data_IF_814058749970
#
_entry.id   IF_814058749970
#
_cell.length_a   1.000
_cell.length_b   1.000
_cell.length_c   1.000
_cell.angle_alpha   90.00
_cell.angle_beta   90.00
_cell.angle_gamma   90.00
#
_symmetry.space_group_name_H-M   'P 1'
#
loop_
_entity.id
_entity.type
_entity.pdbx_description
1 polymer ?
#
# COMPACT_ATOMS: atom_id res chain seq x y z
N UNK A 1 20.59 -53.69 -52.92
CA UNK A 1 20.01 -51.95 -53.01
C UNK A 1 18.96 -52.04 -51.79
N UNK A 2 18.83 -51.54 -50.82
CA UNK A 2 19.52 -50.58 -49.71
C UNK A 2 19.54 -50.82 -48.51
N UNK A 3 20.67 -50.85 -47.60
CA UNK A 3 20.35 -49.82 -47.14
C UNK A 3 19.52 -49.61 -45.68
N UNK A 4 19.42 -48.74 -44.16
CA UNK A 4 20.34 -49.09 -43.38
C UNK A 4 19.99 -48.30 -41.88
N UNK A 5 20.90 -48.81 -40.73
CA UNK A 5 21.21 -47.98 -39.90
C UNK A 5 19.81 -47.68 -38.51
N UNK A 6 20.21 -48.72 -37.51
CA UNK A 6 20.00 -48.31 -36.37
C UNK A 6 19.68 -46.37 -36.12
N UNK A 7 19.04 -45.81 -35.31
CA UNK A 7 19.13 -44.36 -35.49
C UNK A 7 18.13 -43.95 -34.21
N UNK A 8 18.56 -44.36 -32.86
CA UNK A 8 18.59 -43.38 -31.96
C UNK A 8 16.81 -42.23 -32.13
N UNK A 9 15.95 -42.61 -31.49
CA UNK A 9 14.69 -41.87 -31.11
C UNK A 9 15.36 -40.39 -30.35
N UNK A 10 15.98 -39.60 -31.16
CA UNK A 10 16.52 -38.59 -30.08
C UNK A 10 15.80 -37.95 -28.68
N UNK A 11 16.79 -38.33 -28.07
CA UNK A 11 16.28 -36.97 -26.68
C UNK A 11 15.96 -36.23 -27.37
N UNK A 12 15.19 -35.32 -26.71
CA UNK A 12 14.66 -33.65 -27.11
C UNK A 12 15.71 -32.53 -26.72
N UNK A 13 15.99 -32.29 -28.03
CA UNK A 13 16.72 -30.92 -27.71
C UNK A 13 17.21 -30.54 -26.37
N UNK A 14 18.54 -30.09 -26.27
CA UNK A 14 18.95 -28.98 -25.22
C UNK A 14 18.43 -27.84 -25.34
N UNK A 15 17.03 -27.80 -24.84
CA UNK A 15 16.65 -26.34 -24.74
C UNK A 15 17.74 -25.79 -23.72
N UNK A 16 17.66 -24.30 -23.78
CA UNK A 16 18.44 -23.43 -22.67
C UNK A 16 17.83 -23.83 -21.42
N UNK A 17 18.25 -24.38 -20.64
CA UNK A 17 18.17 -24.57 -18.94
C UNK A 17 18.06 -23.38 -18.42
N UNK A 18 16.97 -22.11 -18.14
CA UNK A 18 16.99 -20.88 -17.75
C UNK A 18 17.65 -20.88 -16.45
N UNK A 19 19.14 -20.05 -16.73
CA UNK A 19 20.21 -19.46 -15.24
C UNK A 19 19.78 -18.82 -14.62
N UNK A 20 18.98 -19.00 -13.07
CA UNK A 20 18.60 -17.90 -12.10
C UNK A 20 19.60 -17.77 -10.92
N UNK A 21 19.86 -16.90 -11.21
CA UNK A 21 20.90 -16.86 -9.40
C UNK A 21 19.76 -15.81 -8.55
N UNK A 22 19.62 -16.47 -7.33
CA UNK A 22 19.00 -16.06 -6.29
C UNK A 22 19.74 -15.71 -5.27
N UNK A 23 19.85 -14.63 -4.41
CA UNK A 23 20.72 -13.65 -3.50
C UNK A 23 19.28 -13.53 -2.63
N UNK A 24 20.20 -14.00 -1.36
CA UNK A 24 19.80 -13.68 0.00
C UNK A 24 19.54 -14.74 1.03
N UNK A 25 19.11 -14.41 2.38
CA UNK A 25 19.67 -15.68 3.05
C UNK A 25 18.24 -16.11 3.82
N UNK A 26 18.05 -17.55 4.85
CA UNK A 26 17.20 -17.32 5.53
C UNK A 26 16.02 -18.27 4.47
N UNK A 27 15.02 -19.00 5.34
CA UNK A 27 14.24 -20.06 4.24
C UNK A 27 13.32 -19.62 3.22
N UNK A 28 13.57 -18.34 3.23
CA UNK A 28 12.58 -17.71 2.33
C UNK A 28 13.50 -17.64 0.70
N UNK A 29 14.55 -17.27 0.76
CA UNK A 29 15.64 -17.49 -0.27
C UNK A 29 15.55 -19.04 -0.90
N UNK A 30 15.87 -19.84 0.26
CA UNK A 30 15.90 -21.32 0.17
C UNK A 30 14.57 -21.90 -0.63
N UNK A 31 13.35 -21.74 -0.28
CA UNK A 31 12.40 -22.18 -0.73
C UNK A 31 11.83 -21.13 -2.20
N UNK A 32 12.69 -20.32 -2.54
CA UNK A 32 12.63 -19.30 -4.02
C UNK A 32 13.37 -19.97 -4.74
N UNK A 33 15.05 -20.33 -4.37
CA UNK A 33 15.80 -21.18 -5.28
C UNK A 33 15.02 -22.65 -5.44
N UNK A 34 14.60 -23.62 -4.53
CA UNK A 34 13.99 -24.71 -4.78
C UNK A 34 12.90 -24.78 -5.48
N UNK A 35 11.85 -23.64 -5.42
CA UNK A 35 10.84 -23.54 -6.67
C UNK A 35 11.38 -23.15 -7.92
N UNK A 36 12.52 -22.82 -8.21
CA UNK A 36 12.80 -22.46 -9.43
C UNK A 36 13.60 -23.72 -10.16
N UNK A 37 14.16 -24.06 -9.17
CA UNK A 37 14.90 -25.55 -9.52
C UNK A 37 13.80 -26.50 -9.85
N UNK A 38 12.82 -26.65 -8.94
CA UNK A 38 11.44 -27.58 -9.66
C UNK A 38 10.88 -27.29 -10.49
N UNK A 39 10.82 -26.14 -10.85
CA UNK A 39 10.95 -25.76 -13.03
C UNK A 39 11.37 -25.95 -13.51
N UNK A 40 12.89 -26.73 -13.51
CA UNK A 40 13.79 -27.19 -14.60
C UNK A 40 14.49 -26.27 -14.71
N UNK A 41 14.84 -25.32 -14.22
CA UNK A 41 15.75 -24.07 -13.95
C UNK A 41 17.14 -24.43 -13.06
N UNK A 42 18.22 -23.75 -14.04
CA UNK A 42 19.52 -23.91 -12.90
C UNK A 42 19.91 -22.77 -12.12
N UNK A 43 19.71 -23.22 -10.83
CA UNK A 43 19.81 -21.99 -10.01
C UNK A 43 21.36 -22.27 -9.25
N UNK A 44 22.22 -20.51 -9.36
CA UNK A 44 22.62 -20.86 -8.52
C UNK A 44 22.82 -19.45 -7.37
N UNK A 45 23.20 -19.91 -6.14
CA UNK A 45 22.52 -19.17 -4.63
C UNK A 45 23.85 -18.86 -3.82
N UNK A 46 23.50 -17.63 -3.98
CA UNK A 46 24.15 -16.36 -3.04
C UNK A 46 23.87 -15.67 -1.57
N UNK A 47 24.07 -16.57 -0.52
CA UNK A 47 23.73 -16.06 0.88
C UNK A 47 24.01 -15.06 1.21
N UNK A 48 25.27 -14.87 1.45
CA UNK A 48 26.37 -12.97 1.83
C UNK A 48 27.11 -12.92 0.93
N UNK A 49 26.43 -12.27 -0.20
CA UNK A 49 27.28 -11.85 -1.34
C UNK A 49 27.74 -10.33 -0.97
N UNK A 50 29.02 -10.98 -1.75
CA UNK A 50 30.52 -9.93 -2.02
C UNK A 50 30.14 -9.26 -3.66
N UNK A 51 30.87 -8.44 -3.77
CA UNK A 51 31.07 -7.73 -5.43
C UNK A 51 31.56 -9.22 -6.42
N UNK A 52 32.62 -9.46 -5.88
CA UNK A 52 32.87 -10.67 -5.99
C UNK A 52 32.64 -11.95 -7.12
N UNK A 53 31.71 -12.31 -5.85
CA UNK A 53 30.73 -13.36 -5.87
C UNK A 53 29.50 -12.62 -6.74
N UNK A 54 29.18 -11.95 -6.90
CA UNK A 54 28.14 -11.68 -7.75
C UNK A 54 28.49 -10.78 -9.47
N UNK A 55 30.05 -11.21 -9.14
CA UNK A 55 30.41 -10.81 -10.30
C UNK A 55 30.51 -12.43 -11.26
N UNK A 56 30.85 -12.92 -10.27
CA UNK A 56 31.44 -14.07 -10.86
C UNK A 56 30.15 -15.41 -11.20
N UNK A 57 29.04 -15.19 -10.40
CA UNK A 57 27.72 -15.64 -10.82
C UNK A 57 27.03 -15.13 -11.96
N UNK A 58 27.65 -14.06 -12.21
CA UNK A 58 26.73 -13.26 -13.47
C UNK A 58 27.63 -13.40 -14.61
N UNK A 59 29.18 -14.07 -14.33
CA UNK A 59 29.97 -14.39 -15.60
C UNK A 59 29.57 -15.75 -16.40
N UNK A 60 29.35 -15.32 -17.86
CA UNK A 60 28.58 -16.35 -18.68
C UNK A 60 27.13 -16.56 -18.42
N UNK A 61 26.56 -15.12 -18.70
CA UNK A 61 24.91 -15.09 -18.80
C UNK A 61 24.23 -15.80 -17.82
N UNK A 62 23.28 -14.67 -17.71
CA UNK A 62 22.43 -15.59 -16.62
C UNK A 62 20.85 -14.43 -17.17
N UNK A 63 19.86 -15.28 -17.13
CA UNK A 63 18.45 -15.00 -17.60
C UNK A 63 17.56 -14.03 -16.72
N UNK A 64 18.04 -14.28 -15.07
CA UNK A 64 17.47 -13.15 -14.21
C UNK A 64 18.24 -13.51 -12.85
N UNK A 65 17.65 -12.48 -12.01
CA UNK A 65 18.88 -12.32 -10.68
C UNK A 65 17.19 -11.98 -9.74
N UNK A 66 17.40 -12.97 -8.89
CA UNK A 66 15.90 -12.86 -7.56
C UNK A 66 16.36 -12.14 -6.52
N UNK A 67 16.96 -10.87 -5.64
CA UNK A 67 17.32 -10.65 -4.35
C UNK A 67 15.88 -10.45 -3.50
N UNK A 68 16.14 -11.70 -2.55
CA UNK A 68 14.92 -12.33 -1.66
C UNK A 68 15.99 -11.81 0.06
N UNK A 69 15.44 -10.85 0.31
CA UNK A 69 15.96 -10.30 1.81
C UNK A 69 14.58 -9.79 2.69
N UNK A 70 14.62 -9.74 4.15
CA UNK A 70 13.53 -9.19 4.65
C UNK A 70 13.86 -7.97 5.09
N UNK A 71 14.81 -7.29 4.95
CA UNK A 71 15.08 -5.45 4.76
C UNK A 71 15.56 -4.99 3.71
N UNK A 72 14.87 -3.89 3.54
CA UNK A 72 15.21 -2.91 1.90
C UNK A 72 16.38 -2.70 1.98
N UNK A 73 17.26 -2.32 2.97
CA UNK A 73 18.82 -2.16 2.81
C UNK A 73 19.46 -3.10 2.32
N UNK A 74 19.39 -4.67 2.99
CA UNK A 74 20.04 -5.29 2.17
C UNK A 74 19.75 -5.09 0.61
N UNK A 75 18.56 -5.75 0.36
CA UNK A 75 18.18 -5.37 -0.66
C UNK A 75 18.81 -4.65 -2.00
N UNK A 76 18.42 -3.51 -1.56
CA UNK A 76 19.12 -2.10 -2.21
C UNK A 76 20.47 -2.10 -2.66
N UNK A 77 21.64 -2.95 -1.37
CA UNK A 77 22.62 -3.09 -1.53
C UNK A 77 22.98 -3.53 -2.73
N UNK A 78 22.27 -4.84 -2.64
CA UNK A 78 22.69 -6.05 -3.64
C UNK A 78 22.51 -5.90 -5.08
N UNK A 79 21.45 -5.23 -5.16
CA UNK A 79 20.62 -4.92 -6.24
C UNK A 79 21.46 -3.81 -7.12
N UNK A 80 22.12 -2.67 -6.08
CA UNK A 80 23.72 -1.86 -6.46
C UNK A 80 24.42 -2.52 -6.94
N UNK A 81 24.86 -3.77 -6.33
CA UNK A 81 26.09 -4.92 -6.52
C UNK A 81 25.68 -5.46 -8.20
N UNK A 82 24.77 -6.06 -8.15
CA UNK A 82 23.92 -6.48 -9.83
C UNK A 82 24.07 -5.77 -10.59
N UNK A 83 23.29 -4.43 -10.33
CA UNK A 83 23.73 -3.28 -11.50
C UNK A 83 24.67 -2.40 -12.04
N UNK A 84 26.01 -2.45 -10.70
CA UNK A 84 27.62 -2.53 -11.13
C UNK A 84 27.59 -3.27 -11.91
N UNK A 85 27.38 -4.61 -12.30
CA UNK A 85 28.15 -5.58 -12.64
C UNK A 85 27.46 -6.05 -14.22
N UNK A 86 25.99 -5.64 -14.64
CA UNK A 86 25.18 -5.58 -15.41
C UNK A 86 23.61 -4.58 -15.47
N UNK A 87 23.50 -3.56 -16.28
CA UNK A 87 22.65 -3.20 -16.45
C UNK A 87 21.36 -4.13 -16.80
N UNK A 88 21.39 -4.80 -18.06
CA UNK A 88 20.41 -5.38 -18.69
C UNK A 88 19.51 -6.52 -18.22
N UNK A 89 20.36 -7.25 -16.83
CA UNK A 89 19.91 -8.43 -16.66
C UNK A 89 18.58 -8.18 -15.82
N UNK A 90 17.17 -9.14 -16.17
CA UNK A 90 16.06 -9.00 -15.31
C UNK A 90 16.42 -9.18 -14.01
N UNK A 91 15.96 -8.21 -12.74
CA UNK A 91 15.77 -7.99 -11.63
C UNK A 91 14.37 -8.31 -10.79
N UNK A 92 14.26 -9.29 -9.87
CA UNK A 92 13.64 -9.18 -9.05
C UNK A 92 13.85 -8.98 -7.39
N UNK A 93 13.21 -7.33 -7.35
CA UNK A 93 13.92 -7.40 -5.74
C UNK A 93 12.41 -7.09 -5.04
N UNK A 94 12.76 -7.81 -3.66
CA UNK A 94 11.53 -7.86 -2.61
C UNK A 94 11.55 -6.51 -1.83
N UNK A 95 11.51 -5.50 -2.42
CA UNK A 95 10.62 -4.47 -1.33
C UNK A 95 9.53 -4.08 -0.70
N UNK A 96 9.93 -3.56 0.89
CA UNK A 96 8.61 -3.78 1.96
C UNK A 96 8.11 -2.15 1.21
N UNK A 97 8.94 -1.06 1.70
CA UNK A 97 8.48 0.09 1.11
C UNK A 97 8.11 0.49 0.11
N UNK A 98 7.06 0.96 -0.22
CA UNK A 98 5.93 1.31 -1.05
C UNK A 98 6.90 2.32 -2.03
N UNK A 99 7.23 3.42 -1.67
CA UNK A 99 8.03 4.27 -2.00
C UNK A 99 9.20 4.24 -2.36
N UNK A 100 10.00 4.09 -1.87
CA UNK A 100 11.10 2.99 -2.33
C UNK A 100 10.81 2.25 -3.60
N UNK A 101 10.09 1.31 -3.23
CA UNK A 101 9.69 0.22 -4.85
C UNK A 101 9.55 0.80 -5.50
N UNK A 102 8.86 2.27 -5.74
CA UNK A 102 8.07 3.31 -7.01
C UNK A 102 9.06 4.08 -7.63
N UNK A 103 10.42 3.96 -6.67
CA UNK A 103 11.28 4.92 -7.00
C UNK A 103 12.29 3.87 -7.78
N UNK A 104 12.84 2.84 -7.34
CA UNK A 104 13.11 1.90 -8.02
C UNK A 104 13.29 0.93 -9.22
N UNK A 105 11.44 1.27 -9.56
CA UNK A 105 11.02 0.42 -10.44
C UNK A 105 10.77 1.27 -11.77
N UNK A 106 11.07 2.82 -11.14
CA UNK A 106 11.08 3.97 -12.06
C UNK A 106 12.15 4.18 -12.71
N UNK A 107 13.14 4.35 -11.58
CA UNK A 107 14.84 4.32 -12.29
C UNK A 107 15.38 3.14 -12.89
N UNK A 108 15.20 2.36 -12.58
CA UNK A 108 15.66 0.74 -13.20
C UNK A 108 15.31 -0.13 -14.30
N UNK A 109 15.41 0.22 -15.09
CA UNK A 109 15.30 -0.70 -16.58
C UNK A 109 15.04 -2.24 -16.04
N UNK A 110 14.09 -3.10 -16.80
CA UNK A 110 14.24 -4.45 -16.34
C UNK A 110 14.03 -4.86 -15.18
N UNK A 111 13.39 -4.22 -14.19
CA UNK A 111 13.43 -4.26 -12.39
C UNK A 111 11.84 -4.87 -12.10
N UNK A 112 11.89 -6.08 -12.06
CA UNK A 112 10.64 -6.19 -11.04
C UNK A 112 10.37 -6.05 -9.63
N UNK A 113 10.02 -5.06 -8.99
CA UNK A 113 9.76 -5.36 -7.15
C UNK A 113 8.53 -5.28 -6.84
N UNK A 114 8.53 -6.38 -5.80
CA UNK A 114 7.47 -6.91 -5.32
C UNK A 114 7.60 -6.53 -3.45
N UNK A 115 6.84 -6.83 -2.88
CA UNK A 115 6.95 -6.78 -1.00
C UNK A 115 6.80 -8.25 -1.06
N UNK A 116 6.86 -9.09 0.65
CA UNK A 116 6.65 -10.55 0.44
C UNK A 116 4.96 -10.25 0.96
N UNK A 117 4.66 -9.11 0.93
CA UNK A 117 3.25 -8.75 1.51
C UNK A 117 2.63 -9.03 0.01
N UNK A 118 2.94 -8.82 -1.05
CA UNK A 118 2.26 -8.82 -1.99
C UNK A 118 1.96 -10.15 -2.60
N UNK A 119 3.43 -11.24 -2.05
CA UNK A 119 3.10 -12.12 -2.64
C UNK A 119 2.10 -13.36 -1.17
N UNK A 120 2.31 -12.99 -0.20
CA UNK A 120 1.82 -14.08 1.14
C UNK A 120 0.27 -13.45 0.94
N UNK A 121 0.04 -12.17 0.92
CA UNK A 121 -1.15 -11.56 1.06
C UNK A 121 -2.50 -12.39 0.19
N UNK A 122 -2.16 -12.73 -1.26
CA UNK A 122 -3.30 -13.56 -1.91
C UNK A 122 -3.09 -14.86 -1.57
N UNK A 123 -2.10 -15.55 -1.46
CA UNK A 123 -1.86 -16.81 -0.89
C UNK A 123 -2.52 -16.98 0.25
N UNK A 124 -2.69 -16.59 0.95
CA UNK A 124 -3.67 -16.52 2.33
C UNK A 124 -4.95 -15.86 2.31
N UNK A 125 -5.20 -15.13 1.25
CA UNK A 125 -6.99 -14.48 0.95
C UNK A 125 -7.86 -15.86 0.21
N UNK A 126 -6.79 -16.75 -0.86
CA UNK A 126 -8.06 -17.36 -1.37
C UNK A 126 -8.56 -18.29 -0.43
N UNK A 127 -8.17 -19.42 0.35
CA UNK A 127 -8.51 -20.44 1.27
C UNK A 127 -9.79 -19.53 2.57
N UNK A 128 -9.60 -17.80 2.74
CA UNK A 128 -10.13 -17.25 3.35
C UNK A 128 -11.71 -16.58 2.83
N UNK A 129 -11.36 -16.31 1.51
CA UNK A 129 -13.00 -16.37 0.47
C UNK A 129 -13.47 -17.38 0.43
N UNK A 130 -13.22 -18.90 0.31
CA UNK A 130 -13.75 -20.05 -0.17
C UNK A 130 -12.67 -21.24 0.27
N UNK A 131 -12.77 -22.13 0.74
CA UNK A 131 -11.57 -23.43 1.03
C UNK A 131 -11.63 -24.26 -0.41
N UNK A 132 -12.02 -23.76 -1.31
CA UNK A 132 -11.46 -24.07 -2.92
C UNK A 132 -10.38 -23.82 -3.96
N UNK A 133 -10.23 -22.28 -2.79
CA UNK A 133 -9.23 -21.83 -3.41
C UNK A 133 -7.73 -22.02 -3.04
N UNK A 134 -6.85 -22.34 -3.73
CA UNK A 134 -5.31 -22.01 -2.57
C UNK A 134 -4.61 -21.02 -2.62
N UNK A 135 -5.30 -19.75 -3.48
CA UNK A 135 -4.92 -18.53 -3.12
C UNK A 135 -5.67 -17.51 -4.26
N UNK A 136 -5.29 -16.37 -4.12
CA UNK A 136 -6.01 -15.20 -5.52
C UNK A 136 -4.47 -14.42 -6.46
N UNK A 137 -4.85 -14.45 -7.60
CA UNK A 137 -3.98 -13.55 -8.91
C UNK A 137 -4.88 -12.17 -8.62
N UNK A 138 -4.07 -11.17 -8.57
CA UNK A 138 -4.57 -10.12 -9.34
C UNK A 138 -3.73 -9.63 -10.74
N UNK A 139 -4.36 -9.57 -11.57
CA UNK A 139 -3.92 -9.37 -12.78
C UNK A 139 -4.65 -8.06 -13.74
N UNK A 140 -3.98 -7.45 -13.90
CA UNK A 140 -4.69 -6.07 -15.04
C UNK A 140 -6.18 -5.82 -13.77
N UNK A 141 -6.02 -5.43 -12.82
CA UNK A 141 -7.07 -5.72 -11.80
C UNK A 141 -7.79 -6.65 -11.78
N UNK A 142 -8.04 -7.38 -12.32
CA UNK A 142 -9.11 -8.53 -12.44
C UNK A 142 -8.80 -9.55 -10.79
N UNK A 143 -9.29 -9.96 -10.70
CA UNK A 143 -9.02 -10.94 -9.04
C UNK A 143 -9.98 -12.26 -9.28
N UNK A 144 -9.28 -13.07 -9.41
CA UNK A 144 -9.22 -14.42 -10.13
C UNK A 144 -8.99 -15.74 -8.83
N UNK A 145 -9.50 -16.11 -8.61
CA UNK A 145 -9.13 -17.49 -7.40
C UNK A 145 -8.35 -18.58 -7.99
N UNK A 146 -7.03 -19.12 -7.75
CA UNK A 146 -6.57 -19.86 -7.79
C UNK A 146 -6.77 -21.74 -7.06
N UNK A 147 -7.07 -22.48 -7.86
CA UNK A 147 -7.25 -23.68 -7.78
C UNK A 147 -6.51 -24.69 -8.41
N UNK A 148 -5.77 -25.46 -7.37
CA UNK A 148 -4.69 -26.40 -7.69
C UNK A 148 -5.97 -27.57 -8.06
N UNK A 149 -5.28 -28.32 -9.18
CA UNK A 149 -5.96 -29.85 -9.69
C UNK A 149 -4.87 -30.43 -10.51
N UNK A 150 -4.83 -31.44 -10.51
CA UNK A 150 -3.49 -32.54 -11.04
C UNK A 150 -2.27 -31.99 -10.87
N UNK A 151 -1.98 -31.05 -10.24
CA UNK A 151 -0.40 -30.75 -9.87
C UNK A 151 -0.30 -29.27 -11.12
N UNK A 152 -1.38 -28.86 -11.71
CA UNK A 152 -1.63 -27.41 -12.38
C UNK A 152 -2.41 -26.52 -11.35
N UNK A 153 -1.79 -24.92 -11.17
CA UNK A 153 -2.76 -24.74 -11.10
C UNK A 153 -3.92 -23.84 -11.97
N UNK A 154 -4.89 -23.82 -11.87
CA UNK A 154 -5.97 -23.41 -12.71
C UNK A 154 -6.54 -21.88 -12.30
N UNK A 155 -6.98 -20.78 -13.37
CA UNK A 155 -7.92 -19.81 -12.74
C UNK A 155 -9.49 -20.31 -12.41
N UNK A 156 -10.24 -19.49 -11.65
CA UNK A 156 -11.42 -20.11 -11.81
C UNK A 156 -11.73 -18.61 -11.54
N UNK A 157 -13.43 -17.51 -11.68
CA UNK A 157 -13.63 -16.59 -10.92
C UNK A 157 -14.40 -16.27 -9.92
N UNK A 158 -13.78 -15.63 -8.45
CA UNK A 158 -14.22 -15.41 -7.54
C UNK A 158 -15.45 -15.23 -7.42
N UNK A 159 -16.35 -15.75 -6.75
CA UNK A 159 -18.18 -15.03 -6.55
C UNK A 159 -18.06 -14.10 -6.13
N UNK A 160 -18.81 -12.83 -6.84
CA UNK A 160 -18.83 -11.56 -6.48
C UNK A 160 -19.72 -11.40 -4.89
N UNK A 161 -19.67 -11.73 -3.89
CA UNK A 161 -20.13 -11.17 -3.13
C UNK A 161 -20.51 -9.40 -3.15
N UNK A 162 -21.26 -9.23 -3.70
CA UNK A 162 -21.89 -7.65 -3.66
C UNK A 162 -21.46 -6.90 -2.43
N UNK A 163 -20.32 -6.27 -2.32
CA UNK A 163 -20.19 -5.44 -1.45
C UNK A 163 -21.22 -3.90 -1.03
N UNK A 164 -21.91 -3.86 0.18
CA UNK A 164 -22.69 -3.08 0.34
C UNK A 164 -22.09 -1.44 -0.45
N UNK A 165 -22.16 -0.93 -1.16
CA UNK A 165 -21.28 0.21 -1.65
C UNK A 165 -20.68 0.88 -0.77
N UNK A 166 -21.18 1.18 0.59
CA UNK A 166 -20.75 2.23 1.48
C UNK A 166 -19.20 1.72 1.80
N UNK A 167 -19.18 0.71 1.83
CA UNK A 167 -17.67 -0.31 2.48
C UNK A 167 -16.57 -0.28 1.58
N UNK A 168 -17.08 -0.28 0.04
CA UNK A 168 -15.86 0.09 -0.79
C UNK A 168 -15.47 0.79 -0.97
N UNK A 169 -16.38 2.12 -0.91
CA UNK A 169 -16.15 3.60 -0.92
C UNK A 169 -15.16 3.82 0.34
N UNK A 170 -16.09 3.15 1.38
CA UNK A 170 -14.80 3.50 2.79
C UNK A 170 -12.85 3.14 2.73
N UNK A 171 -13.22 1.58 2.02
CA UNK A 171 -11.96 1.09 2.19
C UNK A 171 -10.85 1.62 0.79
N UNK A 172 -11.10 2.06 -0.32
CA UNK A 172 -10.94 2.63 -1.46
C UNK A 172 -10.53 4.88 -0.47
N UNK A 173 -11.16 5.08 0.00
CA UNK A 173 -10.70 6.49 1.25
C UNK A 173 -10.00 5.94 1.94
N UNK A 174 -9.67 5.20 2.27
CA UNK A 174 -9.04 4.82 3.73
C UNK A 174 -7.68 3.14 3.02
N UNK A 175 -7.43 3.40 1.86
CA UNK A 175 -6.03 2.49 1.02
C UNK A 175 -5.25 3.62 1.70
N UNK A 176 -3.99 2.62 1.83
CA UNK A 176 -2.70 2.92 2.65
C UNK A 176 -2.07 4.15 2.17
N UNK A 177 -2.49 4.56 1.00
CA UNK A 177 -1.41 5.53 -0.16
C UNK A 177 -2.01 6.98 0.08
N UNK A 178 -2.66 7.10 0.81
CA UNK A 178 -2.77 8.92 1.84
C UNK A 178 -3.11 8.68 2.57
N UNK A 179 -2.16 9.37 4.14
CA UNK A 179 -2.20 9.45 5.37
C UNK A 179 -3.09 11.13 5.16
N UNK A 180 -2.78 11.93 3.96
CA UNK A 180 -3.01 12.97 3.61
C UNK A 180 -4.45 13.25 3.69
N UNK A 181 -5.00 12.21 2.71
CA UNK A 181 -6.91 12.21 2.40
C UNK A 181 -7.47 12.17 3.96
N UNK A 182 -6.73 11.05 4.23
CA UNK A 182 -7.70 10.90 6.56
C UNK A 182 -7.51 12.29 6.75
N UNK A 183 -6.27 13.12 6.77
CA UNK A 183 -6.26 14.51 6.96
C UNK A 183 -7.78 15.50 6.65
N UNK A 184 -7.67 15.40 5.14
CA UNK A 184 -8.51 15.91 4.71
C UNK A 184 -10.08 16.01 4.77
N UNK A 185 -10.45 14.50 4.69
CA UNK A 185 -11.44 13.88 4.98
C UNK A 185 -12.26 13.98 6.78
N UNK A 186 -10.81 14.04 7.64
CA UNK A 186 -11.55 14.29 9.30
C UNK A 186 -11.41 15.87 9.57
N UNK A 187 -10.72 16.69 8.06
CA UNK A 187 -11.28 17.74 8.25
C UNK A 187 -12.40 18.66 8.13
N UNK A 188 -12.74 17.82 6.60
CA UNK A 188 -13.93 18.08 6.28
C UNK A 188 -15.68 17.69 7.10
N UNK A 189 -15.15 16.24 7.82
CA UNK A 189 -15.87 16.03 9.05
C UNK A 189 -16.15 16.66 9.55
N UNK A 190 -15.27 17.49 10.23
CA UNK A 190 -15.04 18.65 11.30
C UNK A 190 -15.33 20.19 10.98
N UNK A 191 -15.51 20.08 9.60
CA UNK A 191 -16.31 21.15 9.36
C UNK A 191 -17.64 21.21 9.20
N UNK A 192 -18.05 20.31 9.01
CA UNK A 192 -19.63 19.96 8.61
C UNK A 192 -19.67 19.78 9.92
N UNK A 193 -19.52 19.07 10.54
CA UNK A 193 -19.88 19.27 12.34
C UNK A 193 -20.05 20.29 12.88
N UNK A 194 -19.38 21.41 12.76
CA UNK A 194 -19.25 23.03 13.22
C UNK A 194 -20.42 23.51 12.54
N UNK A 195 -19.94 23.45 11.29
CA UNK A 195 -21.38 23.87 10.55
C UNK A 195 -22.96 23.58 10.90
N UNK A 196 -23.17 22.89 11.52
CA UNK A 196 -24.44 21.40 11.63
C UNK A 196 -24.49 22.02 13.30
N UNK A 197 -23.83 22.16 13.72
CA UNK A 197 -23.67 22.68 15.57
C UNK A 197 -24.09 24.17 15.28
N UNK A 198 -23.70 25.19 14.39
CA UNK A 198 -24.02 26.78 13.95
C UNK A 198 -25.21 26.65 14.08
N UNK A 199 -25.70 25.49 13.18
CA UNK A 199 -26.87 26.15 12.29
C UNK A 199 -28.28 25.39 13.49
N UNK A 200 -27.62 24.56 14.48
CA UNK A 200 -28.73 24.33 15.43
C UNK A 200 -28.87 25.31 16.42
N UNK A 201 -27.81 25.75 17.02
CA UNK A 201 -27.85 26.83 17.22
C UNK A 201 -28.58 28.38 16.89
N UNK A 202 -28.04 28.66 16.00
CA UNK A 202 -28.96 29.53 15.52
C UNK A 202 -30.52 29.08 15.11
N UNK A 203 -30.68 28.18 14.94
CA UNK A 203 -32.41 28.09 15.31
C UNK A 203 -32.89 27.87 16.17
N UNK A 204 -32.28 27.30 17.47
CA UNK A 204 -32.74 27.51 18.58
C UNK A 204 -33.02 28.81 19.26
N UNK A 205 -32.25 29.48 18.43
CA UNK A 205 -32.47 31.17 18.69
C UNK A 205 -33.09 31.97 18.14
N UNK A 206 -33.76 31.20 16.96
CA UNK A 206 -34.66 32.11 16.40
C UNK A 206 -36.28 31.31 17.23
N UNK A 207 -36.34 30.23 17.72
CA UNK A 207 -37.34 29.80 18.27
C UNK A 207 -37.65 30.14 19.66
N UNK A 208 -36.45 30.72 20.04
CA UNK A 208 -36.68 31.43 21.60
C UNK A 208 -36.61 32.71 21.56
N UNK A 209 -37.54 33.70 21.96
CA UNK A 209 -37.60 34.97 22.26
C UNK A 209 -37.41 35.10 23.82
N UNK A 210 -35.92 35.65 23.72
CA UNK A 210 -35.52 35.85 24.85
C UNK A 210 -35.79 37.36 25.41
N UNK A 211 -37.01 37.21 26.08
CA UNK A 211 -37.43 37.80 27.31
C UNK A 211 -36.34 38.67 27.94
N UNK A 212 -35.71 39.81 27.41
CA UNK A 212 -34.92 40.20 27.95
C UNK A 212 -35.26 42.03 28.64
N UNK A 213 -35.61 41.69 29.82
CA UNK A 213 -35.79 42.84 30.58
C UNK A 213 -35.38 44.28 30.16
N UNK A 214 -35.89 45.30 29.20
CA UNK A 214 -35.36 46.30 28.82
C UNK A 214 -35.17 47.14 30.37
N UNK A 215 -33.62 47.31 30.94
CA UNK A 215 -33.66 48.42 31.65
C UNK A 215 -33.74 49.97 31.55
N UNK A 216 -34.94 50.42 31.43
CA UNK A 216 -34.93 52.05 30.86
C UNK A 216 -33.78 52.87 31.85
N UNK A 217 -32.87 53.66 31.52
CA UNK A 217 -32.32 54.37 31.64
C UNK A 217 -33.40 54.98 32.15
N UNK A 218 -33.16 55.65 33.53
CA UNK A 218 -33.98 56.73 34.34
C UNK A 218 -32.98 58.50 34.13
N UNK A 219 -33.55 58.94 33.17
CA UNK A 219 -32.78 60.24 33.31
C UNK A 219 -34.44 60.94 33.23
N UNK A 220 -34.49 61.81 34.63
CA UNK A 220 -34.57 63.17 34.53
C UNK A 220 -35.09 63.72 36.32
N UNK A 221 -34.84 64.44 36.55
CA UNK A 221 -35.43 65.34 37.48
C UNK A 221 -34.91 65.24 39.40
N UNK A 222 -33.58 66.30 38.96
CA UNK A 222 -33.32 66.69 39.97
C UNK A 222 -33.14 68.46 39.77
N UNK A 223 -33.25 69.12 39.44
CA UNK A 223 -33.59 70.76 39.36
C UNK A 223 -34.89 71.08 39.39
N UNK A 224 -35.24 71.81 40.11
CA UNK A 224 -36.47 72.52 40.63
C UNK A 224 -37.04 71.60 41.84
N UNK A 225 -36.66 71.65 42.58
CA UNK A 225 -37.17 72.51 44.13
C UNK A 225 -36.69 73.13 45.13
N UNK A 226 -37.50 74.19 45.73
CA UNK A 226 -35.89 75.22 46.60
C UNK A 226 -35.25 75.95 46.61
N UNK A 227 -35.97 76.54 45.07
CA UNK A 227 -36.09 78.32 45.53
C UNK A 227 -37.12 78.25 46.66
N UNK A 228 -36.40 77.61 47.64
CA UNK A 228 -37.66 78.81 49.39
C UNK A 228 -36.64 78.23 50.40
N UNK A 229 -36.15 79.03 50.45
CA UNK A 229 -34.95 79.59 51.73
C UNK A 229 -34.35 80.70 51.41
N UNK A 230 -34.68 81.56 50.71
CA UNK A 230 -33.99 83.02 51.19
C UNK A 230 -35.12 83.41 52.28
N UNK A 231 -33.93 83.67 53.63
CA UNK A 231 -34.84 84.26 54.71
C UNK A 231 -34.04 83.85 56.41
N UNK A 232 -33.59 84.23 56.59
CA UNK A 232 -32.90 84.32 58.52
C UNK A 232 -32.11 82.70 58.58
N UNK A 233 -31.33 83.15 59.04
CA UNK A 233 -30.51 84.40 60.23
C UNK A 233 -29.33 84.84 59.95
N UNK A 234 -29.17 86.30 60.40
CA UNK A 234 -27.76 86.87 61.17
C UNK A 234 -28.23 87.32 62.13
N UNK A 235 -27.09 86.98 63.01
CA UNK A 235 -26.92 87.95 64.37
C UNK A 235 -26.29 86.62 65.50
N UNK A 236 -25.18 86.75 66.24
CA UNK A 236 -24.65 87.87 66.49
C UNK A 236 -25.54 89.11 67.04
#
# INVERSE_FOLDING_TARGET
MPRTSDGQAAAGDGSDRRTVVVIGDGDLSEETARAVEASGARVSRLREPSEGNVREALNGGVDSVAVVARTDAIVLRVALMVRAVSREVPLLLTIFDATMAEEVAREWPDTRVTSLADIVAPSLAGPCIDGRFTGVSINDGRRVGLVESDGDVRERPIPSRKPRRVQAFARDLLTPHDNSAGLLLFGALALLTVLALASIVQQAREVMPTGVPRVKPAQRAVGELVVARRGSAVRG
#
